data_IF_240046640383
#
_entry.id   IF_240046640383
#
_cell.length_a   1.000
_cell.length_b   1.000
_cell.length_c   1.000
_cell.angle_alpha   90.00
_cell.angle_beta   90.00
_cell.angle_gamma   90.00
#
_symmetry.space_group_name_H-M   'P 1'
#
loop_
_entity.id
_entity.type
_entity.pdbx_description
1 polymer ?
#
# COMPACT_ATOMS: atom_id res chain seq x y z
N UNK A 1 33.77 -7.11 -37.00
CA UNK A 1 34.18 -5.90 -36.15
C UNK A 1 32.24 -5.32 -35.36
N UNK A 2 31.84 -4.99 -36.20
CA UNK A 2 30.19 -4.68 -35.86
C UNK A 2 29.14 -5.80 -35.00
N UNK A 3 29.37 -6.52 -35.63
CA UNK A 3 28.54 -7.72 -35.74
C UNK A 3 28.68 -8.66 -34.24
N UNK A 4 30.19 -8.61 -34.16
CA UNK A 4 31.00 -9.34 -32.99
C UNK A 4 30.75 -8.26 -31.71
N UNK A 5 30.63 -7.30 -31.70
CA UNK A 5 29.97 -6.51 -30.92
C UNK A 5 28.72 -6.83 -30.13
N UNK A 6 28.10 -6.34 -31.18
CA UNK A 6 26.15 -7.13 -31.24
C UNK A 6 26.43 -8.41 -30.99
N UNK A 7 26.33 -9.27 -31.22
CA UNK A 7 26.86 -10.86 -30.98
C UNK A 7 27.61 -10.79 -29.28
N UNK A 8 28.67 -10.20 -28.58
CA UNK A 8 29.34 -9.99 -27.69
C UNK A 8 28.36 -9.66 -26.66
N UNK A 9 27.66 -8.50 -26.57
CA UNK A 9 26.44 -7.42 -26.25
C UNK A 9 25.33 -8.35 -25.85
N UNK A 10 25.01 -9.28 -26.85
CA UNK A 10 23.46 -9.94 -27.00
C UNK A 10 24.34 -11.30 -26.17
N UNK A 11 25.06 -12.10 -25.95
CA UNK A 11 25.87 -12.66 -25.16
C UNK A 11 26.09 -12.69 -23.64
N UNK A 12 26.60 -11.43 -23.44
CA UNK A 12 26.95 -10.61 -21.97
C UNK A 12 25.44 -10.37 -21.58
N UNK A 13 24.35 -9.96 -22.63
CA UNK A 13 22.57 -9.93 -21.87
C UNK A 13 22.35 -11.23 -21.62
N UNK A 14 22.61 -12.37 -22.45
CA UNK A 14 22.41 -13.70 -21.93
C UNK A 14 23.42 -14.25 -21.25
N UNK A 15 23.86 -14.15 -20.53
CA UNK A 15 25.00 -14.88 -19.54
C UNK A 15 24.58 -14.18 -18.18
N UNK A 16 23.75 -12.93 -17.87
CA UNK A 16 22.48 -13.42 -16.93
C UNK A 16 22.17 -14.12 -16.52
N UNK A 17 22.41 -15.46 -16.39
CA UNK A 17 21.53 -16.65 -16.50
C UNK A 17 20.89 -16.37 -14.68
N UNK A 18 19.66 -16.57 -15.33
CA UNK A 18 18.60 -16.20 -13.85
C UNK A 18 18.87 -17.10 -12.57
N UNK A 19 19.90 -16.55 -11.99
CA UNK A 19 20.09 -17.78 -10.70
C UNK A 19 19.22 -17.54 -9.91
N UNK A 20 18.95 -19.54 -9.19
CA UNK A 20 17.44 -19.47 -8.41
C UNK A 20 18.36 -19.06 -6.81
N UNK A 21 17.35 -18.41 -5.99
CA UNK A 21 18.10 -18.83 -4.21
C UNK A 21 17.23 -19.08 -3.56
N UNK A 22 17.62 -19.84 -2.87
CA UNK A 22 16.53 -20.91 -1.69
C UNK A 22 17.30 -20.77 -0.45
N UNK A 23 15.81 -20.14 0.72
CA UNK A 23 15.77 -20.00 1.93
C UNK A 23 15.07 -20.78 2.64
N UNK A 24 15.39 -21.16 3.50
CA UNK A 24 14.67 -21.97 4.42
C UNK A 24 13.51 -21.39 5.92
N UNK A 25 12.20 -21.61 5.40
CA UNK A 25 11.70 -20.75 6.61
C UNK A 25 10.86 -21.66 7.89
N UNK A 26 10.42 -21.40 8.70
CA UNK A 26 9.92 -22.63 9.45
C UNK A 26 8.52 -22.88 8.82
N UNK A 27 8.13 -22.08 7.46
CA UNK A 27 6.55 -23.19 6.76
C UNK A 27 7.18 -23.85 5.64
N UNK A 28 8.95 -23.93 5.67
CA UNK A 28 9.32 -24.74 4.57
C UNK A 28 10.42 -24.22 3.22
N UNK A 29 11.25 -24.63 2.39
CA UNK A 29 12.17 -24.02 1.60
C UNK A 29 10.87 -23.66 0.48
N UNK A 30 11.62 -21.76 0.39
CA UNK A 30 10.83 -20.98 -0.98
C UNK A 30 12.32 -20.83 -1.89
N UNK A 31 12.06 -20.92 -3.12
CA UNK A 31 12.91 -20.48 -4.06
C UNK A 31 12.86 -19.27 -5.01
N UNK A 32 13.44 -17.95 -4.58
CA UNK A 32 13.51 -16.97 -5.43
C UNK A 32 14.23 -16.74 -6.91
N UNK A 33 14.54 -16.00 -7.46
CA UNK A 33 15.12 -15.77 -8.59
C UNK A 33 16.01 -14.39 -8.23
N UNK A 34 17.44 -14.57 -8.91
CA UNK A 34 18.47 -13.29 -8.60
C UNK A 34 18.12 -12.76 -9.83
N UNK A 35 17.83 -11.52 -10.34
CA UNK A 35 17.97 -10.52 -11.58
C UNK A 35 19.10 -9.41 -10.81
N UNK A 36 20.04 -9.45 -11.89
CA UNK A 36 20.90 -8.39 -11.57
C UNK A 36 21.51 -8.61 -9.95
N UNK A 37 21.45 -7.54 -9.40
CA UNK A 37 22.16 -7.23 -8.24
C UNK A 37 20.91 -7.31 -7.11
N UNK A 38 19.64 -7.86 -7.27
CA UNK A 38 18.53 -7.95 -6.53
C UNK A 38 17.76 -9.65 -6.66
N UNK A 39 17.72 -9.86 -5.74
CA UNK A 39 17.15 -11.44 -5.67
C UNK A 39 15.18 -11.54 -4.85
N UNK A 40 14.65 -11.62 -5.75
CA UNK A 40 13.00 -11.33 -5.59
C UNK A 40 12.65 -12.88 -5.24
N UNK A 41 11.78 -12.81 -4.44
CA UNK A 41 10.82 -13.75 -3.73
C UNK A 41 9.46 -13.41 -3.76
N UNK A 42 8.61 -13.71 -4.74
CA UNK A 42 7.11 -13.11 -5.38
C UNK A 42 6.31 -14.47 -4.78
N UNK A 43 5.29 -13.79 -4.16
CA UNK A 43 3.87 -14.74 -3.79
C UNK A 43 4.05 -15.52 -2.63
N UNK A 44 4.94 -14.86 -1.73
CA UNK A 44 4.76 -16.01 -0.14
C UNK A 44 3.69 -15.86 0.04
N UNK A 45 3.43 -16.71 0.76
CA UNK A 45 1.47 -16.77 1.89
C UNK A 45 2.27 -16.20 2.99
N UNK A 46 1.81 -15.20 3.66
CA UNK A 46 1.76 -14.91 5.09
C UNK A 46 0.92 -15.36 6.18
N UNK A 47 -0.33 -15.82 5.62
CA UNK A 47 -1.63 -16.46 5.97
C UNK A 47 -2.41 -17.49 5.33
N UNK A 48 -3.02 -18.44 5.08
CA UNK A 48 -3.87 -19.54 5.18
C UNK A 48 -4.59 -18.55 4.04
N UNK A 49 -5.08 -19.33 3.06
CA UNK A 49 -5.84 -18.84 1.99
C UNK A 49 -6.98 -18.55 2.90
N UNK A 50 -7.75 -17.81 2.88
CA UNK A 50 -8.68 -16.47 3.05
C UNK A 50 -10.31 -17.46 2.48
N UNK A 51 -10.30 -18.05 2.23
CA UNK A 51 -12.01 -19.49 1.68
C UNK A 51 -12.32 -19.69 2.58
N UNK A 52 -13.64 -20.45 1.81
CA UNK A 52 -14.22 -21.28 2.49
C UNK A 52 -14.68 -20.68 4.17
N UNK A 53 -14.79 -20.98 5.16
CA UNK A 53 -14.99 -20.88 6.43
C UNK A 53 -13.85 -19.65 6.91
N UNK A 54 -12.91 -19.87 6.37
CA UNK A 54 -12.16 -18.44 6.45
C UNK A 54 -11.87 -17.32 5.83
N UNK A 55 -13.04 -16.97 4.65
CA UNK A 55 -13.92 -16.09 4.51
C UNK A 55 -14.45 -15.25 5.58
N UNK A 56 -14.14 -13.84 5.25
CA UNK A 56 -14.18 -12.92 6.22
C UNK A 56 -14.04 -12.82 7.26
N UNK A 57 -12.93 -13.75 7.92
CA UNK A 57 -12.35 -14.36 9.28
C UNK A 57 -11.25 -13.39 9.08
N UNK A 58 -10.53 -13.46 10.60
CA UNK A 58 -9.21 -13.13 10.59
C UNK A 58 -8.29 -13.80 9.94
N UNK A 59 -7.24 -13.24 9.81
CA UNK A 59 -5.79 -14.45 8.91
C UNK A 59 -5.54 -15.52 9.65
N UNK A 60 -5.24 -16.35 8.71
CA UNK A 60 -4.96 -17.65 10.04
C UNK A 60 -3.50 -17.89 9.80
N UNK A 61 -2.61 -18.44 10.61
CA UNK A 61 -1.14 -18.92 9.95
C UNK A 61 -0.76 -19.40 9.34
N UNK A 62 -0.35 -19.60 8.63
CA UNK A 62 0.31 -21.18 7.47
C UNK A 62 1.34 -21.86 8.14
N UNK A 63 0.52 -23.24 8.00
CA UNK A 63 1.28 -24.49 8.50
C UNK A 63 2.48 -24.56 7.57
N UNK A 64 2.80 -25.91 7.91
CA UNK A 64 4.02 -26.47 7.18
C UNK A 64 3.68 -27.02 5.75
N UNK A 65 4.40 -26.48 4.61
CA UNK A 65 3.83 -26.31 3.07
C UNK A 65 5.81 -26.98 2.47
N UNK A 66 5.19 -27.68 1.51
CA UNK A 66 6.11 -28.08 0.16
C UNK A 66 6.75 -26.84 -0.06
N UNK A 67 8.26 -27.49 -0.58
CA UNK A 67 9.01 -26.38 -0.91
C UNK A 67 8.06 -25.49 -1.80
N UNK A 68 8.02 -23.80 -2.26
CA UNK A 68 7.41 -22.85 -2.76
C UNK A 68 8.41 -22.35 -3.69
N UNK A 69 7.93 -22.22 -5.16
CA UNK A 69 8.81 -21.48 -6.09
C UNK A 69 7.63 -19.94 -6.05
N UNK A 70 8.79 -18.71 -5.10
CA UNK A 70 8.43 -17.70 -5.15
C UNK A 70 8.76 -17.07 -6.36
N UNK A 71 9.07 -17.49 -7.64
CA UNK A 71 9.20 -16.93 -8.86
C UNK A 71 8.24 -15.95 -9.99
N UNK A 72 6.93 -16.60 -8.91
CA UNK A 72 5.66 -15.93 -9.84
C UNK A 72 4.95 -14.62 -8.89
N UNK A 73 4.37 -13.63 -9.63
CA UNK A 73 4.17 -12.63 -8.91
C UNK A 73 3.02 -13.36 -8.21
N UNK A 74 2.63 -12.72 -6.68
CA UNK A 74 1.03 -13.01 -6.50
C UNK A 74 -0.55 -12.70 -7.19
N UNK A 75 -1.06 -13.03 -6.96
CA UNK A 75 -2.42 -12.92 -7.47
C UNK A 75 -2.86 -11.89 -6.33
N UNK A 76 -3.13 -10.69 -7.09
CA UNK A 76 -4.01 -9.99 -6.14
C UNK A 76 -5.43 -10.23 -5.81
N UNK A 77 -6.17 -9.77 -4.24
CA UNK A 77 -7.29 -9.74 -4.52
C UNK A 77 -8.82 -9.80 -4.86
N UNK A 78 -9.74 -10.13 -5.44
CA UNK A 78 -11.02 -9.82 -6.31
C UNK A 78 -11.26 -8.43 -5.86
N UNK A 79 -11.52 -8.04 -7.50
CA UNK A 79 -11.65 -6.52 -7.18
C UNK A 79 -12.02 -5.89 -8.66
N UNK A 80 -13.21 -4.74 -8.68
CA UNK A 80 -13.21 -4.08 -9.47
C UNK A 80 -12.55 -3.31 -9.87
N UNK A 81 -12.39 -2.95 -11.19
CA UNK A 81 -11.32 -1.79 -12.01
C UNK A 81 -11.18 -0.40 -10.89
N UNK A 82 -10.44 0.06 -10.99
CA UNK A 82 -9.24 1.14 -9.75
C UNK A 82 -10.60 2.27 -10.43
N UNK A 83 -10.44 3.36 -9.75
CA UNK A 83 -10.84 4.49 -10.21
C UNK A 83 -10.47 5.25 -10.68
N UNK A 84 -9.33 5.09 -10.39
CA UNK A 84 -7.58 6.35 -11.19
C UNK A 84 -7.59 5.74 -12.06
N UNK A 85 -7.88 4.29 -12.97
CA UNK A 85 -7.06 4.18 -14.39
C UNK A 85 -7.12 4.75 -15.42
N UNK A 86 -7.94 5.60 -15.01
CA UNK A 86 -8.00 6.70 -16.24
C UNK A 86 -6.50 7.66 -16.29
N UNK A 87 -6.13 7.79 -15.15
CA UNK A 87 -5.21 8.48 -14.40
C UNK A 87 -3.81 7.80 -14.30
N UNK A 88 -3.56 6.62 -13.65
CA UNK A 88 -2.53 6.31 -13.72
C UNK A 88 -2.30 4.95 -14.40
N UNK A 89 -3.41 4.66 -15.57
CA UNK A 89 -3.39 3.75 -16.24
C UNK A 89 -4.12 2.44 -15.41
N UNK A 90 -4.20 1.35 -16.28
CA UNK A 90 -4.50 -0.17 -15.80
C UNK A 90 -3.46 -1.53 -15.46
N UNK A 91 -4.07 -1.98 -14.61
CA UNK A 91 -3.04 -3.12 -14.91
C UNK A 91 -3.53 -4.45 -14.84
N UNK A 92 -3.00 -5.32 -15.70
CA UNK A 92 -3.29 -6.87 -15.79
C UNK A 92 -2.81 -7.84 -14.54
N UNK A 93 -3.79 -8.52 -13.75
CA UNK A 93 -2.80 -8.95 -12.80
C UNK A 93 -4.09 -10.13 -12.20
N UNK A 94 -3.69 -11.07 -12.30
CA UNK A 94 -4.64 -12.38 -11.54
C UNK A 94 -5.17 -12.04 -10.38
N UNK A 95 -6.27 -12.14 -10.51
CA UNK A 95 -7.25 -12.48 -9.02
C UNK A 95 -7.94 -13.57 -8.80
N UNK A 96 -7.58 -13.74 -7.46
CA UNK A 96 -7.71 -14.95 -6.26
C UNK A 96 -8.36 -14.24 -4.89
N UNK A 97 -8.83 -15.11 -4.46
CA UNK A 97 -9.41 -14.90 -2.96
C UNK A 97 -7.73 -15.94 -2.06
N UNK A 98 -7.04 -16.29 -2.57
CA UNK A 98 -5.54 -16.75 -1.97
C UNK A 98 -4.85 -15.50 -2.19
N UNK A 99 -4.77 -14.66 -2.50
CA UNK A 99 -4.02 -13.64 -1.93
C UNK A 99 -3.46 -13.22 -0.96
N UNK A 100 -3.47 -13.15 0.36
CA UNK A 100 -2.93 -13.36 1.36
C UNK A 100 -1.32 -13.43 1.51
N UNK A 101 -0.65 -12.89 0.36
CA UNK A 101 0.98 -13.06 -0.10
C UNK A 101 1.33 -11.72 -0.18
N UNK A 102 2.56 -12.05 0.24
CA UNK A 102 3.63 -11.24 -0.13
C UNK A 102 4.80 -11.29 -0.99
N UNK A 103 5.31 -9.95 -1.69
CA UNK A 103 6.99 -10.23 -2.27
C UNK A 103 8.16 -9.72 -1.55
N UNK A 104 9.23 -10.08 -1.94
CA UNK A 104 10.56 -9.68 -1.32
C UNK A 104 11.67 -9.04 -2.23
N UNK A 105 11.79 -8.12 -2.09
CA UNK A 105 13.13 -7.92 -3.02
C UNK A 105 14.44 -7.75 -2.09
N UNK A 106 15.47 -8.04 -2.04
CA UNK A 106 16.38 -8.38 -1.24
C UNK A 106 18.19 -8.07 -1.94
N UNK A 107 19.32 -7.41 -1.90
CA UNK A 107 20.01 -7.08 -2.14
C UNK A 107 21.21 -8.88 -2.49
N UNK A 108 20.45 -8.99 -1.26
CA UNK A 108 21.21 -10.82 -0.97
C UNK A 108 20.69 -11.46 0.82
N UNK A 109 20.14 -12.30 0.74
CA UNK A 109 20.31 -13.53 1.43
C UNK A 109 21.30 -13.72 2.79
N UNK A 110 21.70 -12.85 3.27
CA UNK A 110 22.93 -12.62 3.96
C UNK A 110 22.64 -12.12 5.55
N UNK A 111 23.86 -12.04 6.37
CA UNK A 111 23.41 -11.70 7.52
C UNK A 111 23.89 -10.05 7.87
N UNK A 112 23.15 -9.53 7.13
CA UNK A 112 24.07 -7.98 6.83
C UNK A 112 22.99 -7.23 7.79
N UNK A 113 21.72 -7.47 8.16
CA UNK A 113 20.67 -6.89 8.63
C UNK A 113 20.39 -5.41 8.23
N UNK A 114 19.87 -5.74 7.25
CA UNK A 114 19.74 -4.64 6.01
C UNK A 114 18.10 -3.92 6.57
N UNK A 115 18.06 -2.22 6.93
CA UNK A 115 16.54 -1.90 7.05
C UNK A 115 15.34 -2.88 6.08
N UNK A 116 14.43 -2.62 6.66
CA UNK A 116 13.43 -3.39 5.65
C UNK A 116 12.31 -2.49 5.49
N UNK A 117 11.36 -2.04 4.48
CA UNK A 117 10.50 -1.54 3.88
C UNK A 117 8.97 -2.27 3.68
N UNK A 118 7.96 -1.77 4.36
CA UNK A 118 6.96 -2.81 3.85
C UNK A 118 5.90 -1.88 2.81
N UNK A 119 5.86 -2.28 2.15
CA UNK A 119 4.62 -1.32 0.98
C UNK A 119 3.12 -1.95 1.86
N UNK A 120 2.49 -0.85 1.70
CA UNK A 120 0.45 -0.87 1.98
C UNK A 120 0.41 -0.32 0.73
N UNK A 121 -0.37 -0.65 -0.12
CA UNK A 121 -0.65 0.08 -1.41
C UNK A 121 -2.13 0.76 -1.21
N UNK A 122 -2.37 1.97 -2.01
CA UNK A 122 -3.78 2.59 -2.10
C UNK A 122 -4.79 1.59 -2.67
N UNK A 123 -5.77 2.81 -2.90
CA UNK A 123 -6.61 1.85 -3.95
C UNK A 123 -8.32 1.95 -3.21
N UNK A 124 -8.13 2.87 -2.24
CA UNK A 124 -9.79 3.38 -1.31
C UNK A 124 -9.96 2.25 -0.66
N UNK A 125 -9.20 0.81 -0.31
CA UNK A 125 -9.49 -0.38 0.34
C UNK A 125 -10.74 -1.08 -0.84
N UNK A 126 -10.74 -0.44 -2.04
CA UNK A 126 -11.14 -1.61 -3.43
C UNK A 126 -10.46 -1.96 -4.41
N UNK A 127 -9.30 -1.59 -4.57
CA UNK A 127 -8.73 -2.26 -5.25
C UNK A 127 -6.85 -1.94 -5.22
N UNK A 128 -6.37 -2.39 -5.97
CA UNK A 128 -4.95 -2.04 -6.18
C UNK A 128 -4.13 -3.87 -5.53
N UNK A 129 -2.91 -4.02 -5.28
CA UNK A 129 -2.27 -4.90 -5.03
C UNK A 129 -0.73 -4.83 -4.85
N UNK A 130 -0.27 -4.90 -3.57
CA UNK A 130 1.28 -4.85 -3.73
C UNK A 130 2.42 -5.88 -4.03
N UNK A 131 1.90 -6.52 -5.33
CA UNK A 131 2.59 -6.97 -6.10
C UNK A 131 2.43 -6.95 -7.64
N UNK A 132 1.82 -5.62 -7.89
CA UNK A 132 1.77 -4.96 -9.58
C UNK A 132 3.10 -4.37 -9.58
N UNK A 133 3.48 -4.68 -10.78
CA UNK A 133 4.74 -3.79 -11.01
C UNK A 133 4.98 -2.08 -10.50
N UNK A 134 3.70 -1.48 -10.70
CA UNK A 134 4.06 -0.24 -9.94
C UNK A 134 5.00 0.10 -8.86
N UNK A 135 4.81 -1.54 -7.71
CA UNK A 135 5.75 -1.45 -6.55
C UNK A 135 6.48 -1.87 -6.62
N UNK A 136 7.44 -2.50 -7.40
CA UNK A 136 8.44 -3.38 -8.35
C UNK A 136 9.63 -2.80 -7.23
N UNK A 137 10.14 -3.11 -6.56
CA UNK A 137 10.99 -3.09 -5.15
C UNK A 137 12.73 -2.98 -5.89
N UNK A 138 12.34 -3.39 -6.63
CA UNK A 138 13.76 -3.76 -6.77
C UNK A 138 15.12 -2.99 -7.27
N UNK A 139 14.40 -1.57 -7.69
CA UNK A 139 15.25 -0.28 -7.96
C UNK A 139 15.97 0.66 -6.32
N UNK A 140 14.51 0.28 -5.54
CA UNK A 140 14.58 0.92 -4.26
C UNK A 140 15.23 0.18 -3.08
N UNK A 141 15.70 -1.51 -3.60
CA UNK A 141 16.10 -2.58 -2.70
C UNK A 141 17.82 -2.17 -2.99
N UNK A 142 18.12 -1.84 -4.35
CA UNK A 142 19.25 -1.97 -4.96
C UNK A 142 19.93 -0.82 -4.51
N UNK A 143 19.76 0.27 -4.56
CA UNK A 143 19.72 1.78 -4.32
C UNK A 143 20.08 2.13 -2.83
N UNK A 144 18.80 1.17 -2.04
CA UNK A 144 19.02 1.93 -0.74
C UNK A 144 19.56 0.99 -0.20
N UNK A 145 20.16 -0.29 -0.11
CA UNK A 145 20.86 -1.50 0.64
C UNK A 145 19.86 -2.04 1.60
N UNK A 146 18.67 -2.04 1.09
CA UNK A 146 17.30 -2.32 2.06
C UNK A 146 16.64 -3.28 1.25
N UNK A 147 15.81 -4.57 2.29
CA UNK A 147 15.07 -4.99 2.09
C UNK A 147 13.90 -4.50 1.49
N UNK A 148 13.06 -4.74 0.45
CA UNK A 148 11.48 -3.99 0.23
C UNK A 148 10.54 -5.58 -0.39
N UNK A 149 9.30 -5.23 0.79
CA UNK A 149 8.27 -6.04 1.38
C UNK A 149 7.09 -5.32 0.28
N UNK A 150 5.95 -5.84 -0.61
CA UNK A 150 5.36 -5.33 -0.84
C UNK A 150 3.96 -6.43 -0.38
N UNK A 151 2.59 -5.99 -0.18
CA UNK A 151 1.75 -7.07 1.11
C UNK A 151 0.60 -6.54 -0.20
N UNK A 152 -0.18 -8.24 -0.41
CA UNK A 152 -1.53 -8.14 -0.63
C UNK A 152 -2.15 -8.25 0.38
N UNK A 153 -3.22 -7.84 0.25
CA UNK A 153 -3.80 -7.78 1.37
C UNK A 153 -6.06 -7.80 0.99
N UNK A 154 -6.93 -8.55 1.99
CA UNK A 154 -7.98 -8.33 1.04
C UNK A 154 -8.76 -6.99 0.92
N UNK A 155 -9.33 -6.70 0.15
CA UNK A 155 -10.00 -5.93 -0.18
C UNK A 155 -11.80 -5.75 -0.16
N UNK A 156 -12.47 -4.44 -0.39
CA UNK A 156 -14.08 -4.44 -0.81
C UNK A 156 -14.36 -4.86 0.58
N UNK A 157 -15.25 -5.73 0.04
CA UNK A 157 -16.31 -6.49 1.06
C UNK A 157 -15.70 -7.64 1.73
N UNK A 158 -14.59 -8.91 0.91
CA UNK A 158 -13.44 -9.55 1.48
C UNK A 158 -13.18 -9.05 2.78
N UNK A 159 -12.51 -7.67 3.06
CA UNK A 159 -11.56 -7.16 3.58
C UNK A 159 -12.26 -6.20 4.80
N UNK A 160 -13.05 -5.64 4.43
CA UNK A 160 -13.71 -4.57 4.83
C UNK A 160 -15.20 -4.40 5.81
N UNK A 161 -15.90 -6.03 5.07
CA UNK A 161 -17.59 -5.64 5.19
C UNK A 161 -17.33 -5.64 6.78
N UNK A 162 -18.58 -4.48 7.37
CA UNK A 162 -18.83 -4.79 8.64
C UNK A 162 -19.61 -5.53 9.17
N UNK A 163 -20.21 -5.95 9.67
CA UNK A 163 -21.32 -7.08 10.16
C UNK A 163 -21.17 -6.69 11.48
N UNK A 164 -22.40 -6.38 12.81
CA UNK A 164 -22.10 -6.01 13.93
C UNK A 164 -21.99 -7.70 14.67
N UNK A 165 -21.16 -7.91 15.84
CA UNK A 165 -20.94 -9.04 16.02
C UNK A 165 -19.66 -10.18 15.33
N UNK A 166 -19.28 -9.72 14.22
CA UNK A 166 -18.39 -10.48 13.61
C UNK A 166 -16.77 -9.23 13.63
N UNK A 167 -15.89 -10.37 12.92
CA UNK A 167 -14.52 -9.65 12.98
C UNK A 167 -14.89 -8.61 11.91
N UNK A 168 -14.04 -7.20 12.40
CA UNK A 168 -14.33 -5.99 11.65
C UNK A 168 -12.77 -5.73 11.10
N UNK A 169 -12.55 -4.58 10.33
CA UNK A 169 -11.72 -4.58 10.08
C UNK A 169 -10.46 -5.70 9.10
N UNK A 170 -11.12 -6.55 8.72
CA UNK A 170 -10.26 -7.84 8.64
C UNK A 170 -9.04 -7.46 7.93
N UNK A 171 -9.35 -6.49 6.18
CA UNK A 171 -8.03 -6.11 5.74
C UNK A 171 -6.81 -5.40 6.50
N UNK A 172 -6.96 -4.83 7.72
CA UNK A 172 -6.23 -4.25 8.60
C UNK A 172 -5.52 -5.44 9.47
N UNK A 173 -5.98 -6.69 9.96
CA UNK A 173 -5.53 -7.76 10.30
C UNK A 173 -4.64 -8.64 9.30
N UNK A 174 -5.34 -8.46 8.37
CA UNK A 174 -4.61 -9.27 7.21
C UNK A 174 -3.18 -8.47 7.22
N UNK A 175 -2.73 -6.96 7.13
CA UNK A 175 -1.58 -5.73 7.07
C UNK A 175 -1.11 -6.11 8.30
N UNK A 176 -1.36 -6.47 9.71
CA UNK A 176 -0.58 -6.70 10.96
C UNK A 176 -0.40 -8.18 10.68
N UNK A 177 -0.92 -8.92 10.02
CA UNK A 177 -0.48 -10.64 10.14
C UNK A 177 0.70 -10.08 9.25
N UNK A 178 0.73 -9.79 8.09
CA UNK A 178 1.95 -9.45 7.53
C UNK A 178 3.12 -9.40 7.77
N UNK A 179 2.96 -7.62 8.52
CA UNK A 179 3.75 -7.17 9.64
C UNK A 179 4.68 -8.60 9.93
N UNK A 180 3.85 -9.08 11.30
CA UNK A 180 4.27 -10.42 12.12
C UNK A 180 5.27 -10.84 11.39
N UNK A 181 4.64 -11.58 10.07
CA UNK A 181 5.36 -12.50 9.47
C UNK A 181 6.82 -12.33 9.08
N UNK A 182 6.31 -10.90 8.28
CA UNK A 182 7.75 -10.25 7.92
C UNK A 182 8.76 -10.22 9.43
N UNK A 183 8.54 -9.38 10.49
CA UNK A 183 9.39 -9.53 11.55
C UNK A 183 10.17 -11.10 11.83
N UNK A 184 8.94 -11.63 11.52
CA UNK A 184 9.73 -13.73 12.07
C UNK A 184 10.21 -14.39 11.54
N UNK A 185 10.24 -13.41 9.83
CA UNK A 185 11.24 -14.16 8.66
C UNK A 185 12.26 -13.46 7.76
N UNK A 186 11.87 -11.99 7.94
CA UNK A 186 12.71 -11.24 7.19
C UNK A 186 14.85 -11.28 7.33
N UNK A 187 14.91 -12.39 8.65
CA UNK A 187 16.27 -12.15 8.71
C UNK A 187 16.79 -12.99 7.58
N UNK A 188 16.07 -14.18 7.24
CA UNK A 188 16.27 -15.23 6.22
C UNK A 188 16.82 -14.23 4.62
N UNK A 189 16.17 -13.38 4.47
CA UNK A 189 16.41 -12.52 3.71
C UNK A 189 17.52 -11.25 3.29
N UNK A 190 18.06 -11.41 4.35
CA UNK A 190 18.80 -10.03 4.83
C UNK A 190 18.51 -8.87 5.59
N UNK A 191 17.52 -8.86 6.25
CA UNK A 191 16.31 -7.84 6.53
C UNK A 191 16.56 -7.78 8.06
N UNK A 192 16.46 -6.67 8.83
CA UNK A 192 16.46 -6.50 10.05
C UNK A 192 15.37 -6.46 11.02
N UNK A 193 14.55 -7.52 11.56
CA UNK A 193 13.17 -7.50 12.10
C UNK A 193 13.26 -5.79 12.88
N UNK A 194 14.42 -6.04 13.26
CA UNK A 194 14.66 -4.57 14.46
C UNK A 194 14.52 -3.19 13.97
N UNK A 195 14.62 -3.04 12.77
CA UNK A 195 14.62 -2.02 11.94
C UNK A 195 13.71 -2.03 10.91
N UNK A 196 12.42 -2.24 10.75
CA UNK A 196 11.13 -2.19 10.16
C UNK A 196 10.71 -0.54 9.86
N UNK A 197 10.13 -0.25 8.42
CA UNK A 197 9.38 1.00 8.46
C UNK A 197 8.61 0.46 7.23
N UNK A 198 7.12 0.82 8.04
CA UNK A 198 6.10 0.74 7.15
C UNK A 198 6.17 1.99 6.30
N UNK A 199 5.18 1.81 4.81
CA UNK A 199 5.12 2.90 3.43
C UNK A 199 3.70 2.29 3.52
N UNK A 200 3.35 3.39 3.03
CA UNK A 200 2.17 3.28 2.48
C UNK A 200 1.56 4.65 2.00
N UNK A 201 0.45 4.27 0.79
CA UNK A 201 -0.37 5.98 0.15
C UNK A 201 -1.43 5.61 0.09
N UNK A 202 -2.23 6.62 0.63
CA UNK A 202 -3.60 7.01 0.63
C UNK A 202 -4.05 5.74 1.83
N UNK A 203 -5.43 4.73 0.88
CA UNK A 203 -5.99 3.85 2.05
C UNK A 203 -4.49 3.05 2.94
N UNK A 204 -3.47 2.17 2.22
CA UNK A 204 -2.24 1.93 3.08
C UNK A 204 -1.71 3.10 4.24
N UNK A 205 -1.59 4.32 3.52
CA UNK A 205 -0.85 5.18 4.76
C UNK A 205 -2.29 5.42 5.56
N UNK A 206 -3.39 5.36 5.63
CA UNK A 206 -4.40 5.82 6.60
C UNK A 206 -4.60 4.17 6.91
N UNK A 207 -4.09 2.84 6.94
CA UNK A 207 -3.96 1.77 7.47
C UNK A 207 -2.78 2.32 8.47
N UNK A 208 -1.82 2.32 8.09
CA UNK A 208 -0.37 2.64 9.04
C UNK A 208 -0.59 3.55 10.15
N UNK A 209 -1.05 4.48 10.26
CA UNK A 209 -2.18 5.42 10.67
C UNK A 209 -2.89 4.56 11.79
N UNK A 210 -3.69 3.91 11.13
CA UNK A 210 -4.41 3.36 12.03
C UNK A 210 -3.96 2.05 12.76
N UNK A 211 -2.77 1.18 12.63
CA UNK A 211 -1.77 0.66 12.93
C UNK A 211 -1.38 1.41 14.26
N UNK A 212 -0.42 2.68 14.02
CA UNK A 212 -0.19 2.97 15.00
C UNK A 212 -1.02 3.46 16.17
N UNK A 213 -2.32 3.72 16.15
CA UNK A 213 -3.00 4.24 17.07
C UNK A 213 -3.47 2.55 17.99
N UNK A 214 -2.90 1.64 17.59
CA UNK A 214 -2.73 0.50 18.33
C UNK A 214 -1.84 0.19 19.04
N UNK A 215 -1.12 -0.82 18.80
CA UNK A 215 0.42 -1.55 19.28
C UNK A 215 1.20 -1.45 18.06
N UNK A 216 2.07 -0.72 17.63
CA UNK A 216 2.66 -0.59 16.34
C UNK A 216 4.07 -2.02 16.58
N UNK A 217 4.19 -2.62 15.72
CA UNK A 217 5.81 -3.48 15.23
C UNK A 217 6.38 -2.90 14.85
N UNK A 218 6.53 -1.90 14.62
CA UNK A 218 7.57 -0.70 13.59
C UNK A 218 8.32 0.34 14.54
N UNK A 219 9.47 1.04 14.00
CA UNK A 219 9.55 1.79 14.52
C UNK A 219 9.51 3.39 13.95
N UNK A 220 9.49 3.09 12.45
CA UNK A 220 9.22 4.90 11.38
C UNK A 220 7.66 3.90 10.60
N UNK A 221 7.50 5.25 10.13
CA UNK A 221 6.42 5.34 8.89
C UNK A 221 6.40 6.16 8.12
N UNK A 222 6.35 5.94 6.67
CA UNK A 222 5.83 6.79 5.89
C UNK A 222 4.68 6.50 4.82
N UNK A 223 3.86 8.13 5.34
CA UNK A 223 2.80 8.28 5.13
C UNK A 223 2.13 9.35 4.12
N UNK A 224 2.39 8.68 2.44
CA UNK A 224 2.18 9.53 1.64
C UNK A 224 0.46 9.39 1.14
N UNK A 225 0.21 10.57 1.34
CA UNK A 225 -1.14 11.50 0.75
C UNK A 225 -2.32 10.29 1.55
N UNK A 226 -1.36 9.87 3.15
CA UNK A 226 -2.60 9.33 3.34
C UNK A 226 -3.95 9.82 4.01
N UNK A 227 -5.13 9.43 3.37
CA UNK A 227 -6.48 9.54 3.56
C UNK A 227 -7.17 10.36 5.40
N UNK A 228 -6.01 10.82 5.96
CA UNK A 228 -5.99 10.80 7.34
C UNK A 228 -7.57 11.96 7.78
N UNK A 229 -7.67 12.72 6.98
CA UNK A 229 -9.23 13.99 7.12
C UNK A 229 -10.00 13.04 6.78
N UNK A 230 -10.03 11.84 5.96
CA UNK A 230 -11.90 10.66 6.17
C UNK A 230 -12.41 10.53 6.88
N UNK A 231 -11.14 10.08 8.38
CA UNK A 231 -11.31 9.52 9.32
C UNK A 231 -11.66 8.03 9.35
N UNK A 232 -12.13 7.18 10.47
CA UNK A 232 -13.00 6.20 10.67
C UNK A 232 -14.33 6.17 9.93
N UNK A 233 -15.08 5.00 9.63
CA UNK A 233 -16.24 4.63 9.76
C UNK A 233 -17.51 4.83 11.07
N UNK A 234 -18.27 5.16 11.58
CA UNK A 234 -19.06 5.11 12.65
C UNK A 234 -19.81 3.84 12.54
N UNK A 235 -19.58 3.08 13.52
CA UNK A 235 -20.45 1.55 13.95
C UNK A 235 -21.82 1.69 12.92
N UNK A 236 -22.56 2.93 13.25
CA UNK A 236 -24.25 2.65 12.73
C UNK A 236 -24.02 2.42 11.09
N UNK A 237 -23.14 3.89 11.18
CA UNK A 237 -23.07 4.09 9.46
C UNK A 237 -22.78 2.90 8.80
N UNK A 238 -21.77 2.13 9.03
CA UNK A 238 -21.28 0.58 8.92
C UNK A 238 -22.25 -0.30 8.71
N UNK A 239 -22.72 -0.39 9.99
CA UNK A 239 -23.65 -1.32 9.63
C UNK A 239 -25.25 -1.29 9.02
N UNK A 240 -25.33 -0.21 8.78
CA UNK A 240 -26.54 0.30 7.93
C UNK A 240 -25.68 -0.03 6.51
N UNK A 241 -24.56 0.70 5.78
CA UNK A 241 -24.13 0.25 4.38
C UNK A 241 -23.96 -1.59 4.46
N UNK A 242 -23.64 -1.74 5.21
CA UNK A 242 -23.50 -3.22 5.41
C UNK A 242 -24.86 -4.50 5.02
N UNK A 243 -25.24 -3.92 5.47
CA UNK A 243 -27.48 -4.16 5.29
C UNK A 243 -27.32 -4.24 4.24
N UNK A 244 -27.93 -3.01 3.69
CA UNK A 244 -27.45 -3.07 2.03
C UNK A 244 -27.51 -3.68 1.27
N UNK A 245 -25.94 -3.66 1.22
CA UNK A 245 -24.73 -4.17 0.38
C UNK A 245 -25.28 -6.14 0.65
N UNK A 246 -25.85 -6.43 2.04
CA UNK A 246 -26.02 -7.85 2.22
C UNK A 246 -27.50 -8.68 1.15
N UNK A 247 -28.10 -7.23 1.46
CA UNK A 247 -29.43 -7.37 0.60
C UNK A 247 -29.34 -7.31 -0.97
N UNK A 248 -28.80 -6.54 -1.43
CA UNK A 248 -28.43 -6.56 -2.74
C UNK A 248 -27.74 -7.78 -3.57
N UNK A 249 -26.49 -8.96 -2.25
CA UNK A 249 -26.22 -9.46 -2.82
C UNK A 249 -27.26 -11.02 -2.51
N UNK A 250 -28.35 -10.43 -2.46
CA UNK A 250 -29.41 -12.12 -1.90
C UNK A 250 -29.08 -12.46 -0.70
N UNK A 251 -28.35 -12.10 0.29
CA UNK A 251 -27.77 -12.17 1.27
C UNK A 251 -28.33 -11.78 2.47
N UNK A 252 -28.66 -12.31 3.73
CA UNK A 252 -29.38 -11.92 4.94
C UNK A 252 -28.20 -11.93 6.21
N UNK A 253 -27.48 -12.58 5.95
CA UNK A 253 -26.01 -13.17 6.89
C UNK A 253 -25.10 -13.24 6.46
N UNK A 254 -24.14 -13.20 6.96
CA UNK A 254 -22.62 -13.33 6.92
C UNK A 254 -22.43 -14.73 6.43
N UNK A 255 -22.78 -16.02 7.07
CA UNK A 255 -22.53 -17.15 6.45
C UNK A 255 -23.16 -17.14 4.89
N UNK A 256 -24.63 -16.78 4.64
CA UNK A 256 -24.92 -17.18 3.41
C UNK A 256 -24.05 -16.08 2.38
N UNK A 257 -23.81 -15.13 2.71
CA UNK A 257 -22.69 -14.56 1.94
C UNK A 257 -21.39 -15.46 1.68
N UNK A 258 -21.10 -16.09 2.80
CA UNK A 258 -19.66 -16.28 2.60
C UNK A 258 -19.85 -17.75 1.60
N UNK A 259 -20.28 -17.82 1.42
CA UNK A 259 -21.01 -19.39 -0.36
C UNK A 259 -21.25 -18.70 -1.33
N UNK A 260 -21.33 -17.23 -1.61
CA UNK A 260 -21.53 -16.71 -2.93
C UNK A 260 -20.44 -16.54 -3.71
N UNK A 261 -20.63 -16.85 -4.60
CA UNK A 261 -19.93 -16.44 -6.00
C UNK A 261 -19.00 -15.17 -5.86
N UNK A 262 -17.51 -15.16 -5.81
CA UNK A 262 -17.27 -13.61 -5.74
C UNK A 262 -17.39 -12.24 -6.51
N UNK A 263 -17.43 -13.16 -7.94
CA UNK A 263 -18.71 -12.08 -8.70
C UNK A 263 -19.88 -11.40 -8.68
N UNK A 264 -20.28 -12.12 -7.36
CA UNK A 264 -21.93 -11.69 -7.05
C UNK A 264 -21.55 -10.28 -5.60
N UNK A 265 -20.50 -10.84 -5.02
CA UNK A 265 -20.14 -9.76 -4.40
C UNK A 265 -19.90 -8.51 -4.13
N UNK A 266 -18.56 -8.85 -5.48
CA UNK A 266 -18.48 -7.92 -6.77
C UNK A 266 -19.69 -7.24 -7.55
N UNK A 267 -20.42 -7.54 -8.05
CA UNK A 267 -21.43 -6.40 -8.96
C UNK A 267 -22.48 -5.95 -7.76
N UNK A 268 -22.59 -6.39 -6.42
CA UNK A 268 -23.09 -5.85 -5.40
C UNK A 268 -23.01 -4.42 -4.88
N UNK A 269 -21.98 -4.32 -4.92
CA UNK A 269 -21.08 -2.90 -4.82
C UNK A 269 -21.31 -1.96 -6.10
N UNK A 270 -21.84 -2.29 -6.63
CA UNK A 270 -22.74 -1.15 -8.01
C UNK A 270 -23.79 -1.34 -7.62
N UNK A 271 -24.76 -1.86 -7.23
CA UNK A 271 -26.11 -1.84 -7.08
C UNK A 271 -26.26 -0.68 -6.65
N UNK A 272 -27.71 -0.22 -7.12
CA UNK A 272 -28.41 1.10 -7.11
C UNK A 272 -28.95 1.71 -6.16
N UNK A 273 -29.31 0.25 -4.97
CA UNK A 273 -29.49 0.28 -3.81
C UNK A 273 -27.96 0.97 -2.81
N UNK A 274 -27.29 0.06 -3.19
CA UNK A 274 -26.05 0.43 -2.36
C UNK A 274 -25.27 1.64 -2.33
N UNK A 275 -25.03 1.90 -4.06
CA UNK A 275 -24.56 3.71 -4.54
C UNK A 275 -25.66 4.53 -4.24
N UNK A 276 -26.94 4.27 -3.84
CA UNK A 276 -27.65 5.41 -3.12
C UNK A 276 -27.23 5.66 -1.60
N UNK A 277 -27.37 4.47 -1.09
CA UNK A 277 -27.13 4.35 0.46
C UNK A 277 -25.62 5.57 0.79
N UNK A 278 -24.93 4.68 -0.58
CA UNK A 278 -23.40 5.38 0.27
C UNK A 278 -23.81 7.06 0.23
N UNK A 279 -24.39 7.56 -1.35
CA UNK A 279 -24.47 8.83 -1.74
C UNK A 279 -25.21 9.61 -0.12
N UNK A 280 -25.79 8.93 0.41
CA UNK A 280 -26.32 9.78 1.71
C UNK A 280 -25.12 9.77 2.86
N UNK A 281 -24.09 8.86 2.65
CA UNK A 281 -23.14 9.47 3.90
C UNK A 281 -22.35 10.52 3.01
N UNK A 282 -22.59 11.55 1.89
CA UNK A 282 -21.84 12.84 1.19
C UNK A 282 -20.79 11.93 0.34
N UNK A 283 -20.37 13.11 -0.54
CA UNK A 283 -19.71 13.07 -1.69
C UNK A 283 -18.26 12.07 -1.10
N UNK A 284 -17.72 11.55 -2.19
CA UNK A 284 -16.31 11.57 -2.01
C UNK A 284 -15.92 10.17 -0.90
N UNK A 285 -17.03 9.50 -0.46
CA UNK A 285 -17.03 8.48 0.90
C UNK A 285 -16.24 6.98 0.29
N UNK A 286 -15.78 6.22 0.59
CA UNK A 286 -15.56 4.81 0.31
C UNK A 286 -16.65 3.99 0.35
N UNK A 287 -16.92 2.84 -0.31
CA UNK A 287 -17.88 2.49 0.12
C UNK A 287 -17.53 1.17 1.60
N UNK A 288 -16.37 0.53 1.38
CA UNK A 288 -15.20 0.12 2.63
C UNK A 288 -14.13 0.95 3.31
N UNK A 289 -14.31 0.85 3.96
CA UNK A 289 -13.02 1.58 4.98
C UNK A 289 -12.96 0.85 6.20
N UNK A 290 -12.43 1.22 7.00
CA UNK A 290 -11.84 1.35 8.18
C UNK A 290 -13.18 1.43 9.19
N UNK A 291 -13.35 1.06 10.55
CA UNK A 291 -14.64 0.79 11.07
C UNK A 291 -14.65 1.07 12.59
N UNK A 292 -14.41 2.26 13.18
CA UNK A 292 -14.87 2.32 14.40
C UNK A 292 -16.25 0.91 15.38
N UNK A 293 -15.59 -0.04 15.61
CA UNK A 293 -16.10 -1.58 15.93
C UNK A 293 -16.13 -1.53 17.65
N UNK A 294 -15.80 -0.92 18.24
CA UNK A 294 -16.00 -0.89 19.70
C UNK A 294 -14.96 -2.12 20.44
N UNK A 295 -13.70 -2.61 19.64
CA UNK A 295 -12.90 -3.31 20.18
C UNK A 295 -11.52 -3.10 19.91
N UNK A 296 -11.13 -3.02 18.31
CA UNK A 296 -10.10 -2.63 17.98
C UNK A 296 -9.98 -0.87 18.16
N UNK A 297 -10.92 -0.21 17.44
CA UNK A 297 -11.15 1.08 17.60
C UNK A 297 -12.95 1.32 18.22
N UNK A 298 -11.76 2.08 19.77
CA UNK A 298 -13.56 2.73 20.41
C UNK A 298 -13.59 3.90 20.12
N UNK A 299 -14.86 4.15 20.35
CA UNK A 299 -15.44 5.66 19.80
C UNK A 299 -15.39 6.53 21.85
N UNK A 300 -15.20 7.56 21.66
CA UNK A 300 -14.69 8.75 20.61
C UNK A 300 -13.16 7.77 19.92
N UNK A 301 -12.84 7.97 18.54
CA UNK A 301 -11.49 7.53 18.33
C UNK A 301 -10.47 8.39 18.34
N UNK A 302 -10.22 9.75 18.61
CA UNK A 302 -9.42 10.87 18.45
C UNK A 302 -8.37 10.84 19.92
N UNK A 303 -8.87 9.70 21.00
CA UNK A 303 -7.45 9.66 21.61
C UNK A 303 -6.86 8.83 21.43
N UNK A 304 -7.15 7.89 20.32
CA UNK A 304 -6.47 6.73 19.92
C UNK A 304 -5.43 7.32 19.25
N UNK A 305 -6.30 8.21 18.24
CA UNK A 305 -5.31 8.83 17.20
C UNK A 305 -4.18 9.74 17.85
N UNK A 306 -4.71 10.66 18.85
CA UNK A 306 -3.63 11.54 19.57
C UNK A 306 -1.85 10.19 20.17
N UNK A 307 -2.37 8.93 20.70
CA UNK A 307 -1.54 8.46 20.74
C UNK A 307 -0.65 7.87 19.64
N UNK A 308 -1.43 7.23 18.41
CA UNK A 308 -0.44 7.22 17.17
C UNK A 308 0.96 8.03 16.77
N UNK A 309 0.49 9.29 17.45
CA UNK A 309 1.58 10.04 17.13
C UNK A 309 2.54 10.52 17.54
N UNK A 310 2.42 9.72 18.83
CA UNK A 310 3.63 9.65 19.64
C UNK A 310 4.31 8.39 19.52
N UNK A 311 4.13 7.06 18.64
CA UNK A 311 4.80 5.73 18.67
C UNK A 311 5.83 5.75 17.35
N UNK A 312 6.11 6.17 16.70
CA UNK A 312 6.62 6.07 15.49
C UNK A 312 7.48 7.59 15.58
N UNK A 313 8.72 7.75 14.74
CA UNK A 313 8.76 8.68 13.71
C UNK A 313 8.32 8.77 12.62
N UNK A 314 7.64 9.73 11.85
CA UNK A 314 7.40 9.72 10.22
C UNK A 314 8.02 10.75 9.37
N UNK A 315 7.93 10.46 8.74
CA UNK A 315 7.90 10.68 6.86
C UNK A 315 6.92 11.00 6.54
N UNK A 316 5.74 12.26 5.68
CA UNK A 316 4.30 11.85 5.25
C UNK A 316 4.72 13.15 4.93
N UNK A 317 3.75 13.23 3.67
CA UNK A 317 2.88 14.46 2.68
C UNK A 317 1.70 14.24 1.86
N UNK A 318 1.90 15.13 1.16
CA UNK A 318 0.76 15.01 0.11
C UNK A 318 1.12 15.75 -1.43
N UNK A 319 0.20 15.37 -2.24
CA UNK A 319 0.27 15.61 -3.90
C UNK A 319 -0.27 17.51 -3.74
N UNK A 320 0.00 18.62 -4.68
CA UNK A 320 -0.81 19.68 -4.12
C UNK A 320 -1.61 19.59 -5.10
N UNK A 321 -2.23 18.61 -6.01
CA UNK A 321 -3.95 18.51 -6.80
C UNK A 321 -4.48 17.36 -6.61
N UNK A 322 -4.34 16.90 -5.18
CA UNK A 322 -4.71 15.31 -5.17
C UNK A 322 -6.00 15.13 -5.47
N UNK A 323 -7.03 15.90 -5.14
CA UNK A 323 -8.35 15.74 -5.84
C UNK A 323 -8.69 15.63 -7.37
N UNK A 324 -7.43 15.84 -8.11
CA UNK A 324 -7.68 16.13 -9.51
C UNK A 324 -7.80 14.59 -10.31
N UNK A 325 -7.13 13.47 -9.64
CA UNK A 325 -6.96 12.56 -9.92
C UNK A 325 -8.41 11.53 -9.97
N UNK A 326 -9.61 11.98 -9.09
CA UNK A 326 -10.34 11.25 -8.84
C UNK A 326 -11.75 12.00 -10.07
N UNK A 327 -12.09 10.61 -10.48
CA UNK A 327 -13.41 11.00 -11.44
C UNK A 327 -14.29 12.12 -10.98
N UNK A 328 -14.84 12.91 -12.12
CA UNK A 328 -15.73 14.11 -12.08
C UNK A 328 -15.39 15.18 -10.97
N UNK A 329 -13.84 15.09 -10.89
CA UNK A 329 -13.15 16.25 -10.00
C UNK A 329 -12.04 16.93 -11.10
N UNK A 330 -12.60 18.23 -11.91
CA UNK A 330 -11.54 18.62 -11.75
C UNK A 330 -10.69 19.90 -11.32
N UNK A 331 -9.82 19.87 -11.76
CA UNK A 331 -8.41 20.88 -10.99
C UNK A 331 -8.66 21.97 -10.95
N UNK A 332 -9.24 22.97 -9.32
CA UNK A 332 -10.19 24.05 -9.89
C UNK A 332 -9.41 24.51 -7.43
N UNK A 333 -10.07 25.58 -7.29
CA UNK A 333 -9.86 25.96 -6.11
C UNK A 333 -10.35 25.01 -4.98
N UNK A 334 -11.90 24.88 -5.24
CA UNK A 334 -12.69 23.57 -4.70
C UNK A 334 -12.12 22.63 -4.87
N UNK A 335 -11.44 21.70 -5.56
CA UNK A 335 -10.78 20.64 -5.49
C UNK A 335 -9.80 20.41 -4.49
N UNK A 336 -8.76 21.66 -4.39
CA UNK A 336 -7.64 22.28 -3.91
C UNK A 336 -8.09 21.95 -2.34
N UNK A 337 -9.06 22.67 -2.13
CA UNK A 337 -9.60 22.65 -0.27
C UNK A 337 -9.86 21.50 -0.32
N UNK A 338 -10.78 20.51 -1.21
CA UNK A 338 -11.08 19.53 -0.52
C UNK A 338 -9.93 18.18 -0.39
N UNK A 339 -8.62 18.53 -1.02
CA UNK A 339 -7.38 17.53 -1.12
C UNK A 339 -6.68 18.53 0.29
N UNK A 340 -6.78 19.53 0.17
CA UNK A 340 -6.19 19.97 1.62
C UNK A 340 -7.03 19.27 2.89
N UNK A 341 -8.36 19.39 2.68
CA UNK A 341 -8.91 18.96 4.19
C UNK A 341 -8.83 17.46 4.18
N UNK A 342 -8.81 16.62 3.25
CA UNK A 342 -8.78 15.43 3.12
C UNK A 342 -7.13 14.90 3.41
N UNK A 343 -6.12 15.40 3.13
CA UNK A 343 -4.49 15.16 3.18
C UNK A 343 -3.89 15.88 4.07
N UNK A 344 -3.59 17.36 2.96
CA UNK A 344 -2.93 18.51 3.53
C UNK A 344 -2.66 18.96 5.06
N UNK A 345 -3.80 19.38 5.36
CA UNK A 345 -4.26 19.84 7.12
C UNK A 345 -4.15 18.63 7.89
N UNK A 346 -4.51 17.48 7.17
CA UNK A 346 -4.47 16.30 8.92
C UNK A 346 -2.79 15.89 8.25
N UNK A 347 -2.37 16.04 7.73
CA UNK A 347 -0.99 15.38 7.33
C UNK A 347 0.07 16.91 8.67
N UNK A 348 -0.12 17.84 8.03
CA UNK A 348 0.75 18.85 9.08
C UNK A 348 0.25 18.77 10.54
N UNK A 349 -1.00 18.92 10.78
CA UNK A 349 -1.75 18.47 12.04
C UNK A 349 -0.61 17.23 12.71
N UNK A 350 -0.67 15.78 12.09
CA UNK A 350 -0.17 15.14 12.25
C UNK A 350 1.69 15.30 13.11
N UNK A 351 1.63 16.26 11.84
CA UNK A 351 3.28 16.34 11.81
C UNK A 351 3.79 17.26 13.64
N UNK A 352 3.06 18.05 13.86
CA UNK A 352 3.24 19.44 14.73
C UNK A 352 2.73 18.30 15.83
N UNK A 353 1.43 17.39 16.07
CA UNK A 353 1.69 16.71 17.09
C UNK A 353 2.35 16.08 17.63
N UNK A 354 3.31 15.44 16.55
CA UNK A 354 4.04 14.52 16.58
C UNK A 354 5.43 15.27 17.11
N UNK A 355 5.70 16.06 16.29
CA UNK A 355 6.87 17.46 17.00
C UNK A 355 6.58 18.11 18.72
N UNK A 356 5.38 18.24 18.79
CA UNK A 356 5.00 18.36 19.92
C UNK A 356 5.18 17.14 21.27
N UNK A 357 4.55 16.07 20.80
CA UNK A 357 5.02 15.14 21.47
C UNK A 357 6.61 14.43 21.76
N UNK A 358 7.46 15.28 20.98
CA UNK A 358 8.81 14.82 21.44
C UNK A 358 8.99 13.71 19.95
N UNK A 359 8.48 13.75 19.40
CA UNK A 359 8.68 12.73 17.84
C UNK A 359 9.24 13.77 16.82
N UNK A 360 10.30 12.64 16.11
CA UNK A 360 10.63 13.42 14.52
C UNK A 360 9.63 13.51 13.23
N UNK A 361 8.94 14.71 12.54
CA UNK A 361 8.26 14.45 11.77
C UNK A 361 8.94 15.24 10.03
N UNK A 362 9.07 14.42 8.93
CA UNK A 362 9.39 15.30 7.98
C UNK A 362 7.84 15.25 7.33
N UNK A 363 8.28 16.25 6.80
CA UNK A 363 6.74 16.70 5.99
C UNK A 363 7.17 17.31 4.62
N UNK A 364 6.78 16.58 3.65
CA UNK A 364 6.38 17.02 2.06
C UNK A 364 5.29 17.35 1.41
N UNK A 365 5.63 18.16 0.23
CA UNK A 365 4.69 18.36 -0.62
C UNK A 365 4.99 17.73 -1.88
N UNK A 366 4.12 17.13 -2.55
CA UNK A 366 4.60 16.53 -4.12
C UNK A 366 3.81 17.60 -5.23
N UNK A 367 4.72 18.49 -5.55
CA UNK A 367 4.40 19.93 -6.39
C UNK A 367 4.31 19.43 -8.20
N UNK A 368 5.09 18.40 -8.68
CA UNK A 368 5.48 18.25 -10.14
C UNK A 368 4.33 17.88 -9.98
N UNK A 369 3.62 18.37 -11.75
CA UNK A 369 2.51 17.47 -12.26
C UNK A 369 2.56 18.29 -13.86
N UNK A 370 3.23 17.37 -14.58
CA UNK A 370 3.44 17.68 -16.17
C UNK A 370 2.25 17.58 -16.85
N UNK A 371 1.18 16.93 -16.83
CA UNK A 371 -0.04 17.38 -17.78
C UNK A 371 -0.87 18.34 -16.71
N UNK A 372 -0.99 19.25 -17.12
CA UNK A 372 -1.53 20.35 -16.66
C UNK A 372 -3.38 19.99 -16.20
N UNK A 373 -3.96 19.12 -17.01
CA UNK A 373 -5.32 18.66 -16.45
C UNK A 373 -5.38 18.49 -15.25
N UNK A 374 -4.34 17.51 -14.79
CA UNK A 374 -3.88 16.92 -13.59
C UNK A 374 -3.25 17.12 -12.23
N UNK A 375 -2.19 18.21 -13.20
CA UNK A 375 -1.27 18.95 -12.29
C UNK A 375 -0.40 17.71 -11.17
N UNK A 376 -0.19 17.85 -10.35
CA UNK A 376 0.50 17.19 -9.16
C UNK A 376 -0.59 16.17 -8.23
N UNK A 377 -1.04 15.45 -9.27
CA UNK A 377 -2.89 14.75 -8.66
C UNK A 377 -2.05 13.52 -7.97
N UNK A 378 -3.32 13.05 -6.86
CA UNK A 378 -3.34 11.77 -6.50
C UNK A 378 -2.44 10.83 -6.91
N UNK A 379 -1.29 9.94 -6.41
CA UNK A 379 -0.47 8.86 -6.37
C UNK A 379 0.66 9.35 -7.70
N UNK A 380 0.68 10.86 -8.16
CA UNK A 380 1.81 10.97 -8.95
C UNK A 380 3.01 10.81 -8.59
N UNK A 381 3.29 10.66 -6.89
CA UNK A 381 4.56 10.53 -6.29
C UNK A 381 4.87 9.10 -6.30
N UNK A 382 4.06 8.41 -6.64
CA UNK A 382 4.48 6.64 -7.19
C UNK A 382 5.76 6.52 -7.90
N UNK A 383 5.37 6.69 -9.21
CA UNK A 383 6.72 6.28 -10.08
C UNK A 383 8.19 7.18 -9.53
N UNK A 384 7.91 7.74 -9.01
CA UNK A 384 9.50 8.29 -8.13
C UNK A 384 9.71 7.59 -7.25
N UNK A 385 9.06 7.70 -6.37
CA UNK A 385 9.43 6.86 -5.36
C UNK A 385 9.94 5.24 -5.16
N UNK A 386 9.44 4.58 -6.05
CA UNK A 386 9.75 3.34 -6.65
C UNK A 386 10.81 3.48 -7.86
N UNK A 387 10.80 4.32 -8.52
CA UNK A 387 11.94 5.05 -9.64
C UNK A 387 11.29 4.13 -10.42
N UNK A 388 9.63 3.59 -10.63
CA UNK A 388 9.61 2.59 -11.91
C UNK A 388 8.66 3.31 -13.11
N UNK A 389 9.26 4.44 -13.65
CA UNK A 389 8.71 5.47 -14.67
C UNK A 389 8.17 4.59 -15.79
N UNK A 390 8.87 3.23 -16.08
CA UNK A 390 8.54 2.35 -17.31
C UNK A 390 7.15 1.55 -16.81
N UNK A 391 6.81 1.14 -15.81
CA UNK A 391 5.92 0.29 -15.24
C UNK A 391 4.41 1.70 -15.24
N UNK A 392 4.62 2.95 -15.76
CA UNK A 392 3.59 3.92 -15.76
C UNK A 392 3.45 4.94 -17.16
N UNK A 393 4.25 3.73 -18.36
CA UNK A 393 4.12 4.41 -19.64
C UNK A 393 2.60 4.22 -20.30
N UNK A 394 2.51 5.48 -20.59
CA UNK A 394 0.99 5.77 -20.66
C UNK A 394 -0.01 6.08 -20.03
N UNK A 395 0.30 6.38 -18.58
CA UNK A 395 -0.56 6.97 -17.28
C UNK A 395 -0.69 8.43 -17.50
N UNK A 396 -2.09 8.87 -18.21
CA UNK A 396 -2.05 10.57 -18.71
C UNK A 396 -1.52 11.47 -17.24
N UNK A 397 -1.44 10.91 -16.23
CA UNK A 397 -0.85 11.73 -15.00
C UNK A 397 0.94 12.17 -15.44
N UNK A 398 1.21 11.19 -15.93
CA UNK A 398 2.41 11.74 -16.75
C UNK A 398 3.08 11.93 -18.01
N UNK A 399 1.97 12.56 -18.80
CA UNK A 399 2.18 13.14 -19.95
C UNK A 399 2.49 14.45 -19.95
N UNK A 400 3.43 14.58 -20.82
CA UNK A 400 4.36 15.82 -20.64
C UNK A 400 5.15 15.76 -19.98
N UNK A 401 5.84 14.63 -19.51
CA UNK A 401 7.00 14.58 -18.59
C UNK A 401 8.29 14.70 -19.37
N UNK A 402 8.68 15.69 -19.26
CA UNK A 402 10.59 15.95 -19.60
C UNK A 402 11.44 14.39 -18.76
N UNK A 403 11.86 13.76 -19.43
CA UNK A 403 12.95 12.62 -19.05
C UNK A 403 13.89 13.00 -17.96
N UNK A 404 14.45 13.43 -18.00
CA UNK A 404 15.35 14.17 -17.35
C UNK A 404 15.50 14.82 -15.97
N UNK A 405 14.21 15.57 -15.95
CA UNK A 405 13.46 16.23 -15.05
C UNK A 405 12.61 14.86 -14.02
N UNK A 406 11.98 14.08 -14.93
CA UNK A 406 11.57 12.86 -14.42
C UNK A 406 12.92 11.78 -13.28
N UNK A 407 14.41 11.52 -14.28
CA UNK A 407 15.16 10.68 -13.46
C UNK A 407 15.82 11.73 -12.40
N UNK A 408 15.91 13.04 -12.71
CA UNK A 408 16.17 14.22 -11.27
C UNK A 408 15.18 13.78 -9.88
N UNK A 409 13.83 14.04 -10.25
CA UNK A 409 13.01 13.90 -9.30
C UNK A 409 13.44 12.55 -8.45
N UNK A 410 13.53 11.29 -9.17
CA UNK A 410 13.66 9.68 -8.76
C UNK A 410 14.99 9.84 -7.67
N UNK A 411 16.04 10.55 -8.35
CA UNK A 411 16.88 10.53 -7.10
C UNK A 411 16.99 11.23 -6.32
N UNK A 412 16.27 12.28 -6.35
CA UNK A 412 16.12 13.75 -4.95
C UNK A 412 15.10 12.50 -4.14
N UNK A 413 14.05 11.61 -4.47
CA UNK A 413 13.02 11.36 -3.52
C UNK A 413 13.64 10.38 -3.02
N UNK A 414 14.18 8.96 -4.01
CA UNK A 414 14.83 7.82 -3.41
C UNK A 414 15.57 8.51 -2.23
N UNK A 415 17.05 9.49 -2.62
CA UNK A 415 17.73 9.81 -1.98
C UNK A 415 17.41 9.81 0.17
N UNK A 416 15.95 10.85 -0.29
CA UNK A 416 15.49 11.28 0.86
C UNK A 416 14.73 10.31 1.71
N UNK A 417 13.90 9.02 0.78
CA UNK A 417 13.18 8.13 1.58
C UNK A 417 14.25 7.21 1.98
N UNK A 418 15.42 6.60 1.55
CA UNK A 418 16.50 5.34 1.71
C UNK A 418 16.84 6.51 2.85
N UNK A 419 17.44 7.82 3.27
CA UNK A 419 17.61 8.10 4.43
C UNK A 419 17.05 7.74 5.62
N UNK A 420 15.28 8.07 5.54
CA UNK A 420 14.67 7.84 6.69
C UNK A 420 14.44 6.16 6.92
N UNK A 421 14.56 5.72 5.89
CA UNK A 421 14.23 4.17 5.90
C UNK A 421 15.92 3.55 6.86
N UNK A 422 17.05 4.00 6.55
CA UNK A 422 18.36 3.99 7.49
C UNK A 422 18.28 4.61 8.90
N UNK A 423 16.73 5.46 9.10
CA UNK A 423 16.79 6.24 10.07
C UNK A 423 17.80 7.40 10.45
N UNK A 424 18.10 7.90 9.55
CA UNK A 424 18.68 9.44 9.30
C UNK A 424 17.85 10.13 9.09
N UNK A 425 18.32 11.43 8.90
CA UNK A 425 17.50 12.80 8.34
C UNK A 425 17.71 12.39 6.93
N UNK A 426 15.96 12.81 6.64
CA UNK A 426 15.56 13.06 5.17
C UNK A 426 16.19 13.55 4.22
N UNK A 427 17.27 14.55 4.87
CA UNK A 427 18.20 15.83 3.96
C UNK A 427 17.18 17.00 4.23
N UNK A 428 16.46 17.28 4.77
CA UNK A 428 16.05 18.83 5.73
C UNK A 428 15.54 18.33 6.67
N UNK A 429 15.06 19.82 7.21
CA UNK A 429 14.79 20.14 8.97
C UNK A 429 13.20 19.51 9.22
N UNK A 430 12.94 18.76 10.14
CA UNK A 430 11.61 18.28 10.50
C UNK A 430 10.81 19.28 10.77
N UNK A 431 9.03 19.10 10.83
CA UNK A 431 8.65 20.09 10.88
C UNK A 431 8.85 21.85 11.52
N UNK A 432 8.27 22.32 11.56
CA UNK A 432 7.25 22.61 10.51
C UNK A 432 7.95 22.87 8.92
N UNK A 433 9.29 22.51 9.17
CA UNK A 433 9.18 23.16 7.02
C UNK A 433 9.25 21.71 6.66
N UNK A 434 8.38 22.18 4.89
CA UNK A 434 7.81 21.66 4.48
C UNK A 434 8.77 21.88 3.30
N UNK A 435 9.27 20.30 2.88
CA UNK A 435 9.75 20.14 1.70
C UNK A 435 9.12 20.34 -0.01
N UNK A 436 9.05 20.75 -0.49
CA UNK A 436 8.45 20.91 -1.97
C UNK A 436 9.61 20.41 -2.61
N UNK A 437 9.31 19.26 -3.65
CA UNK A 437 9.46 18.40 -4.83
C UNK A 437 8.81 18.72 -6.27
N UNK A 438 9.54 19.31 -6.66
CA UNK A 438 9.03 19.75 -8.49
C UNK A 438 9.75 19.62 -9.59
#
# INVERSE_FOLDING_TARGET
MLLETFYAKRLMNMSLANKTVSVTLKQGQVTGQQTGAVTRFLGLRYAAAPVGALRFASPQPVGAAPPFDATRPAPVCPQLPSRLRTVMGDFDAVQDEDCLRLSIWTPGCDQRKRPVVVWLHGGAWQSGGGSLPWYDGTRLAQRGDCVVVGVNYRLAALGWLFVPGQTANVGLLDEEAAVRWVIENIQQFGGDPDNVTLMGQSAGGFNIAAMLARAPLFKRAILQSASLGRGFRETEQAAHLSRVFLQATGAQTLEQARVLPVAALLAAQQAESVMAALKEEGANRSLFCPVVDQEMFVSPIAPLMQQAVKRADVLLGYTRDEMAAFPGTQRNLASQQLGEKIFGIPSRQWAEDARTAGRDAWIFEFAYGPNPEFGACHCIDLPFVFGNLEHFTGAAMLEGMVPDHGRRLVDEIQTAWIEFIHGRSSGWASSPVVRVFE
#
